data_IF_596451702690
#
_entry.id   IF_596451702690
#
_cell.length_a   1.000
_cell.length_b   1.000
_cell.length_c   1.000
_cell.angle_alpha   90.00
_cell.angle_beta   90.00
_cell.angle_gamma   90.00
#
_symmetry.space_group_name_H-M   'P 1'
#
loop_
_entity.id
_entity.type
_entity.pdbx_description
1 polymer ?
#
# COMPACT_ATOMS: atom_id res chain seq x y z
N UNK A 1 -51.83 11.17 80.05
CA UNK A 1 -51.77 10.06 80.69
C UNK A 1 -52.09 8.76 79.65
N UNK A 2 -51.16 7.68 79.70
CA UNK A 2 -50.62 6.08 80.49
C UNK A 2 -51.97 5.93 79.56
N UNK A 3 -52.34 4.49 79.01
CA UNK A 3 -51.38 3.68 79.00
C UNK A 3 -51.18 2.46 77.65
N UNK A 4 -50.03 2.15 77.07
CA UNK A 4 -49.44 1.03 77.63
C UNK A 4 -50.41 -0.69 77.28
N UNK A 5 -50.54 -1.09 76.40
CA UNK A 5 -50.92 -2.56 76.06
C UNK A 5 -50.24 -3.43 74.98
N UNK A 6 -49.53 -4.36 75.89
CA UNK A 6 -48.77 -5.29 74.71
C UNK A 6 -49.53 -5.88 74.24
N UNK A 7 -48.74 -6.97 73.43
CA UNK A 7 -48.86 -8.11 72.83
C UNK A 7 -49.19 -8.86 71.35
N UNK A 8 -47.46 -9.52 70.87
CA UNK A 8 -47.41 -10.78 70.48
C UNK A 8 -48.82 -11.07 69.22
N UNK A 9 -48.01 -11.59 67.83
CA UNK A 9 -47.15 -12.72 67.54
C UNK A 9 -46.95 -12.10 66.02
N UNK A 10 -45.69 -12.86 65.43
CA UNK A 10 -45.19 -13.59 64.17
C UNK A 10 -45.71 -12.33 62.91
N UNK A 11 -44.42 -11.99 62.74
CA UNK A 11 -44.13 -11.91 60.57
C UNK A 11 -43.20 -12.63 60.10
N UNK A 12 -43.22 -13.19 59.51
CA UNK A 12 -42.62 -14.23 58.92
C UNK A 12 -40.76 -13.27 58.36
N UNK A 13 -39.58 -13.28 59.05
CA UNK A 13 -38.40 -13.08 58.47
C UNK A 13 -38.50 -13.43 57.13
N UNK A 14 -38.89 -12.62 55.92
CA UNK A 14 -38.44 -12.83 54.45
C UNK A 14 -36.46 -12.39 54.86
N UNK A 15 -35.72 -13.39 54.13
CA UNK A 15 -34.43 -13.21 54.49
C UNK A 15 -33.67 -12.80 52.59
N UNK A 16 -33.61 -11.80 52.73
CA UNK A 16 -33.04 -11.35 51.61
C UNK A 16 -32.35 -12.14 49.94
N UNK A 17 -32.85 -11.23 49.03
CA UNK A 17 -31.38 -11.10 48.12
C UNK A 17 -31.41 -9.41 47.57
N UNK A 18 -30.59 -8.37 48.16
CA UNK A 18 -30.54 -7.33 47.34
C UNK A 18 -29.32 -7.30 46.25
N UNK A 19 -29.58 -7.46 45.07
CA UNK A 19 -28.48 -7.71 44.28
C UNK A 19 -27.69 -6.69 43.66
N UNK A 20 -26.85 -5.93 44.53
CA UNK A 20 -26.40 -4.27 44.41
C UNK A 20 -25.76 -4.60 42.61
N UNK A 21 -26.87 -3.51 41.78
CA UNK A 21 -26.51 -3.33 40.31
C UNK A 21 -25.24 -1.98 41.02
N UNK A 22 -23.93 -1.93 40.89
CA UNK A 22 -22.89 -1.17 40.76
C UNK A 22 -23.23 -0.56 39.62
N UNK A 23 -24.25 0.86 40.23
CA UNK A 23 -23.63 2.06 38.88
C UNK A 23 -22.66 2.06 38.50
N UNK A 24 -22.12 1.64 37.81
CA UNK A 24 -21.07 2.18 36.57
C UNK A 24 -21.44 2.82 35.45
N UNK A 25 -20.47 4.61 35.39
CA UNK A 25 -21.36 5.25 34.33
C UNK A 25 -21.33 4.60 32.80
N UNK A 26 -22.32 5.08 32.44
CA UNK A 26 -22.15 4.91 31.03
C UNK A 26 -21.08 5.50 29.79
N UNK A 27 -20.15 4.64 30.37
CA UNK A 27 -18.96 4.79 28.63
C UNK A 27 -20.08 4.13 27.35
N UNK A 28 -20.33 5.57 26.49
CA UNK A 28 -20.74 5.86 25.32
C UNK A 28 -20.20 4.20 24.31
N UNK A 29 -20.62 3.00 24.73
CA UNK A 29 -20.12 2.32 23.47
C UNK A 29 -20.19 2.98 22.54
N UNK A 30 -18.48 3.25 21.72
CA UNK A 30 -18.23 3.56 20.51
C UNK A 30 -19.04 2.25 19.95
N UNK A 31 -19.00 2.32 18.56
CA UNK A 31 -19.15 1.44 17.71
C UNK A 31 -18.12 0.86 17.09
N UNK A 32 -17.81 -0.27 17.47
CA UNK A 32 -16.35 -1.00 17.17
C UNK A 32 -16.64 -1.36 15.72
N UNK A 33 -15.98 -0.07 14.83
CA UNK A 33 -15.70 -0.62 13.31
C UNK A 33 -14.31 -1.21 13.35
N UNK A 34 -15.16 -2.54 13.64
CA UNK A 34 -13.96 -3.87 13.14
C UNK A 34 -14.19 -3.99 12.01
N UNK A 35 -14.03 -3.01 10.70
CA UNK A 35 -13.69 -3.94 9.57
C UNK A 35 -12.73 -4.50 9.24
N UNK A 36 -13.28 -6.01 9.69
CA UNK A 36 -12.26 -6.93 9.24
C UNK A 36 -12.19 -7.20 8.66
N UNK A 37 -10.57 -7.20 7.71
CA UNK A 37 -9.94 -7.00 6.61
C UNK A 37 -10.60 -8.23 6.01
N UNK A 38 -11.17 -8.80 4.54
CA UNK A 38 -11.90 -9.10 4.58
C UNK A 38 -10.69 -10.11 3.53
N UNK A 39 -10.49 -11.46 3.81
CA UNK A 39 -9.39 -11.90 3.26
C UNK A 39 -9.91 -11.49 1.32
N UNK A 40 -8.74 -10.22 0.95
CA UNK A 40 -9.05 -10.32 -0.32
C UNK A 40 -8.57 -11.51 -1.39
N UNK A 41 -8.97 -12.09 -1.10
CA UNK A 41 -9.19 -13.44 -1.96
C UNK A 41 -10.69 -14.25 -2.30
N UNK A 42 -10.65 -14.68 -3.63
CA UNK A 42 -11.79 -15.15 -4.38
C UNK A 42 -11.57 -15.45 -6.10
N UNK A 43 -12.75 -16.10 -6.64
CA UNK A 43 -12.70 -16.55 -7.35
C UNK A 43 -12.32 -15.30 -8.64
N UNK A 44 -11.45 -15.28 -9.46
CA UNK A 44 -11.74 -14.16 -10.93
C UNK A 44 -13.20 -14.49 -11.64
N UNK A 45 -13.89 -13.74 -11.77
CA UNK A 45 -14.95 -13.47 -12.60
C UNK A 45 -14.25 -12.21 -13.34
N UNK A 46 -13.52 -11.74 -13.72
CA UNK A 46 -13.58 -10.82 -14.68
C UNK A 46 -11.53 -10.05 -14.71
N UNK A 47 -11.30 -10.01 -15.49
CA UNK A 47 -9.90 -9.39 -15.55
C UNK A 47 -9.39 -8.08 -17.07
N UNK A 48 -8.55 -7.73 -16.49
CA UNK A 48 -8.32 -6.93 -17.75
C UNK A 48 -6.85 -6.35 -17.13
N UNK A 49 -6.25 -5.89 -18.30
CA UNK A 49 -5.00 -5.09 -18.42
C UNK A 49 -4.58 -3.77 -18.73
N UNK A 50 -4.07 -2.59 -18.18
CA UNK A 50 -4.34 -1.16 -18.20
C UNK A 50 -3.16 -0.83 -17.16
N UNK A 51 -2.34 0.41 -18.19
CA UNK A 51 -1.44 1.37 -17.71
C UNK A 51 -0.57 0.81 -16.41
N UNK A 52 -0.32 -0.73 -17.10
CA UNK A 52 0.78 -0.97 -16.11
C UNK A 52 0.57 -2.10 -14.76
N UNK A 53 -0.86 -1.92 -15.04
CA UNK A 53 -1.80 -3.23 -14.04
C UNK A 53 -2.48 -3.91 -14.68
N UNK A 54 -3.07 -5.26 -14.01
CA UNK A 54 -4.31 -6.20 -14.08
C UNK A 54 -5.19 -5.80 -12.74
N UNK A 55 -6.25 -5.35 -13.73
CA UNK A 55 -7.54 -5.47 -12.82
C UNK A 55 -8.26 -6.45 -12.51
N UNK A 56 -8.36 -6.98 -11.64
CA UNK A 56 -9.33 -8.45 -11.39
C UNK A 56 -10.29 -8.16 -10.90
N UNK A 57 -11.45 -8.54 -10.75
CA UNK A 57 -12.71 -8.80 -9.81
C UNK A 57 -12.91 -9.67 -9.44
N UNK A 58 -12.62 -10.07 -8.61
CA UNK A 58 -13.15 -11.60 -7.71
C UNK A 58 -14.16 -11.49 -6.89
N UNK A 59 -14.84 -12.67 -6.70
CA UNK A 59 -15.81 -13.05 -6.32
C UNK A 59 -15.71 -13.82 -4.77
N UNK A 60 -16.01 -13.51 -3.76
CA UNK A 60 -16.46 -14.23 -2.37
C UNK A 60 -17.35 -14.02 -1.98
N UNK A 61 -18.18 -15.51 -1.26
CA UNK A 61 -19.37 -15.68 -1.32
C UNK A 61 -20.90 -14.77 -1.59
N UNK A 62 -20.74 -14.52 -3.06
CA UNK A 62 -21.33 -13.70 -3.62
C UNK A 62 -21.26 -11.98 -3.58
N UNK A 63 -20.31 -11.79 -2.91
CA UNK A 63 -19.54 -10.80 -3.10
C UNK A 63 -18.58 -9.94 -4.45
N UNK A 64 -18.50 -9.16 -4.96
CA UNK A 64 -17.84 -8.65 -5.88
C UNK A 64 -16.67 -7.65 -5.32
N UNK A 65 -15.57 -8.00 -5.37
CA UNK A 65 -14.64 -6.72 -5.23
C UNK A 65 -13.38 -6.67 -5.88
N UNK A 66 -13.42 -5.17 -6.87
CA UNK A 66 -12.01 -4.95 -7.79
C UNK A 66 -10.76 -4.99 -6.66
N UNK A 67 -10.06 -5.51 -7.50
CA UNK A 67 -8.62 -5.16 -6.91
C UNK A 67 -7.32 -4.86 -8.30
N UNK A 68 -6.93 -3.94 -7.90
CA UNK A 68 -5.48 -3.64 -9.16
C UNK A 68 -4.46 -4.18 -8.24
N UNK A 69 -3.69 -4.68 -9.15
CA UNK A 69 -2.17 -5.49 -8.86
C UNK A 69 -1.17 -4.80 -10.07
N UNK A 70 0.01 -4.92 -9.92
CA UNK A 70 0.68 -4.66 -10.61
C UNK A 70 0.98 -6.02 -11.94
N UNK A 71 1.27 -5.70 -13.05
CA UNK A 71 0.19 -6.45 -14.03
C UNK A 71 1.02 -8.22 -13.89
N UNK A 72 -0.13 -8.55 -13.36
CA UNK A 72 0.38 -10.23 -13.16
C UNK A 72 -0.73 -10.96 -14.15
N UNK A 73 0.06 -12.32 -14.86
CA UNK A 73 -1.03 -12.93 -15.37
C UNK A 73 -1.76 -13.69 -14.18
N UNK A 74 -3.37 -13.29 -15.10
CA UNK A 74 -4.68 -13.86 -14.13
C UNK A 74 -5.63 -14.47 -15.51
N UNK A 75 -6.44 -15.76 -15.12
CA UNK A 75 -6.57 -16.39 -15.55
C UNK A 75 -8.23 -16.51 -14.66
N UNK A 76 -9.44 -15.95 -15.97
CA UNK A 76 -10.59 -15.93 -15.33
C UNK A 76 -11.35 -17.18 -14.71
N UNK A 77 -11.99 -17.62 -13.52
CA UNK A 77 -12.39 -18.79 -13.41
C UNK A 77 -11.30 -19.75 -11.38
N UNK A 78 -10.06 -18.72 -12.06
CA UNK A 78 -9.03 -19.25 -10.81
C UNK A 78 -9.33 -18.46 -9.14
N UNK A 79 -8.98 -19.33 -8.50
CA UNK A 79 -8.86 -18.17 -7.49
C UNK A 79 -7.84 -18.26 -6.70
N UNK A 80 -7.90 -16.86 -6.24
CA UNK A 80 -6.46 -15.78 -5.69
C UNK A 80 -6.89 -15.40 -4.33
N UNK A 81 -5.17 -15.20 -3.78
CA UNK A 81 -5.64 -14.05 -2.75
C UNK A 81 -4.61 -13.08 -3.19
N UNK A 82 -4.66 -11.63 -2.39
CA UNK A 82 -3.93 -10.50 -2.58
C UNK A 82 -3.49 -9.93 -1.59
N UNK A 83 -2.39 -9.52 -1.19
CA UNK A 83 -2.31 -8.59 -0.59
C UNK A 83 -2.82 -7.97 0.25
N UNK A 84 -2.80 -7.37 1.25
CA UNK A 84 -3.73 -6.05 1.78
C UNK A 84 -3.61 -4.91 0.73
N UNK A 85 -4.45 -3.68 0.92
CA UNK A 85 -4.38 -3.08 -0.11
C UNK A 85 -5.25 -1.54 0.22
N UNK A 86 -5.00 -0.45 -0.75
CA UNK A 86 -5.71 0.31 -0.28
C UNK A 86 -7.53 0.68 -1.35
N UNK A 87 -8.22 0.78 -0.80
CA UNK A 87 -9.82 0.89 -1.53
C UNK A 87 -9.78 2.32 -1.68
N UNK A 88 -9.74 2.42 -3.10
CA UNK A 88 -9.81 4.00 -3.95
C UNK A 88 -11.68 3.72 -3.98
N UNK A 89 -12.16 4.89 -4.05
CA UNK A 89 -13.66 4.92 -4.30
C UNK A 89 -13.86 5.59 -5.00
N UNK A 90 -14.63 5.74 -6.38
CA UNK A 90 -15.09 6.77 -7.37
C UNK A 90 -13.59 6.37 -8.73
N UNK A 91 -13.15 5.75 -8.03
CA UNK A 91 -12.00 5.69 -9.14
C UNK A 91 -12.05 5.84 -11.01
N UNK A 92 -11.62 6.73 -11.26
CA UNK A 92 -11.59 6.77 -12.68
C UNK A 92 -10.01 6.28 -13.21
N UNK A 93 -10.49 5.07 -14.03
CA UNK A 93 -8.95 4.54 -14.77
C UNK A 93 -9.86 5.19 -16.18
N UNK A 94 -8.19 6.39 -16.90
CA UNK A 94 -8.15 6.93 -18.16
C UNK A 94 -8.17 5.91 -19.18
N UNK A 95 -7.09 4.71 -18.88
CA UNK A 95 -6.91 4.23 -20.10
C UNK A 95 -7.96 3.28 -19.64
N UNK A 96 -8.54 2.67 -19.57
CA UNK A 96 -9.71 1.57 -19.36
C UNK A 96 -10.65 2.92 -19.99
N UNK A 97 -11.28 3.90 -19.87
CA UNK A 97 -12.47 4.38 -20.03
C UNK A 97 -13.27 4.25 -19.14
N UNK A 98 -13.27 4.08 -17.65
CA UNK A 98 -13.82 3.33 -17.24
C UNK A 98 -14.04 3.45 -15.35
N UNK A 99 -15.10 4.12 -14.99
CA UNK A 99 -14.96 4.20 -13.58
C UNK A 99 -15.39 3.06 -12.63
N UNK A 100 -14.54 2.97 -11.37
CA UNK A 100 -14.89 1.70 -10.13
C UNK A 100 -15.23 2.58 -9.59
N UNK A 101 -16.87 1.96 -8.82
CA UNK A 101 -17.72 2.58 -7.64
C UNK A 101 -16.57 2.24 -6.36
N UNK A 102 -15.69 1.27 -6.47
CA UNK A 102 -14.62 0.94 -5.16
C UNK A 102 -13.90 0.07 -6.03
N UNK A 103 -12.33 0.07 -5.93
CA UNK A 103 -11.25 -0.86 -6.69
C UNK A 103 -9.94 -0.87 -5.03
N UNK A 104 -9.58 -2.23 -4.84
CA UNK A 104 -8.50 -1.94 -3.92
C UNK A 104 -7.24 -1.97 -4.56
N UNK A 105 -6.27 -1.18 -4.38
CA UNK A 105 -4.61 -0.74 -4.94
C UNK A 105 -3.97 -2.26 -3.70
N UNK A 106 -3.82 -3.16 -4.69
CA UNK A 106 -2.86 -4.66 -3.66
C UNK A 106 -1.56 -4.46 -4.04
N UNK A 107 -0.52 -4.67 -3.28
CA UNK A 107 0.71 -4.68 -3.52
C UNK A 107 1.24 -6.36 -4.66
N UNK A 108 0.28 -7.35 -4.39
CA UNK A 108 0.46 -8.18 -5.52
C UNK A 108 -0.19 -9.16 -4.86
N UNK A 109 0.09 -10.36 -5.39
CA UNK A 109 -0.69 -12.17 -4.72
C UNK A 109 -0.38 -12.36 -3.94
N UNK A 110 -1.13 -13.39 -2.16
CA UNK A 110 -0.45 -14.27 -1.64
C UNK A 110 -0.39 -15.23 -2.49
N UNK A 111 0.88 -16.15 -1.70
CA UNK A 111 1.10 -17.31 -2.25
C UNK A 111 1.76 -17.82 -3.45
N UNK A 112 1.80 -16.30 -4.64
CA UNK A 112 2.52 -16.31 -5.33
C UNK A 112 4.42 -16.00 -3.93
N UNK A 113 5.20 -17.16 -4.23
CA UNK A 113 6.70 -16.48 -4.07
C UNK A 113 6.96 -16.00 -5.72
N UNK A 114 7.46 -15.59 -5.51
CA UNK A 114 8.12 -14.09 -6.02
C UNK A 114 8.81 -15.72 -7.32
N UNK A 115 8.09 -15.75 -8.57
CA UNK A 115 8.39 -16.10 -9.52
C UNK A 115 8.46 -15.45 -10.83
N UNK A 116 9.95 -15.29 -10.68
CA UNK A 116 10.41 -14.28 -12.03
C UNK A 116 9.81 -15.17 -13.14
N UNK A 117 9.39 -14.67 -13.89
CA UNK A 117 9.12 -14.75 -15.19
C UNK A 117 8.76 -16.22 -15.63
N UNK A 118 7.80 -16.60 -16.45
CA UNK A 118 7.52 -17.23 -17.74
C UNK A 118 6.86 -17.03 -18.65
N UNK A 119 7.35 -16.78 -19.75
CA UNK A 119 6.73 -16.08 -20.86
C UNK A 119 5.72 -17.44 -21.43
N UNK A 120 4.90 -16.66 -22.04
CA UNK A 120 4.16 -18.19 -23.32
C UNK A 120 5.03 -18.64 -24.18
N UNK A 121 4.55 -19.56 -24.86
CA UNK A 121 5.79 -20.47 -25.29
C UNK A 121 6.27 -19.82 -26.58
N UNK A 122 7.76 -19.90 -27.23
CA UNK A 122 8.36 -19.74 -28.20
C UNK A 122 7.72 -20.49 -29.72
N UNK A 123 7.83 -19.92 -30.81
CA UNK A 123 7.69 -20.71 -31.93
C UNK A 123 9.34 -20.90 -31.73
N UNK A 124 10.24 -22.08 -32.30
CA UNK A 124 11.41 -22.59 -32.06
C UNK A 124 12.18 -21.97 -32.47
N UNK A 125 13.31 -21.07 -31.86
CA UNK A 125 14.92 -21.20 -31.31
C UNK A 125 15.23 -20.29 -30.78
N UNK A 126 15.87 -20.71 -29.89
CA UNK A 126 16.33 -20.28 -28.12
C UNK A 126 16.98 -18.64 -28.42
N UNK A 127 16.40 -17.58 -28.00
CA UNK A 127 17.55 -16.67 -27.86
C UNK A 127 17.84 -16.51 -26.19
N UNK A 128 18.71 -16.64 -25.84
CA UNK A 128 19.96 -16.86 -24.78
C UNK A 128 19.15 -15.72 -23.47
N UNK A 129 19.50 -15.88 -22.54
CA UNK A 129 19.12 -15.58 -21.15
C UNK A 129 20.41 -13.96 -21.53
N UNK A 130 19.25 -12.99 -21.00
CA UNK A 130 19.66 -11.39 -20.47
C UNK A 130 19.43 -11.86 -19.20
N UNK A 131 20.53 -12.23 -18.28
CA UNK A 131 21.80 -11.69 -18.42
C UNK A 131 20.91 -10.21 -17.54
N UNK A 132 20.75 -10.33 -15.92
CA UNK A 132 21.09 -8.91 -15.30
C UNK A 132 21.60 -7.70 -15.87
N UNK A 133 20.55 -6.83 -15.98
CA UNK A 133 20.81 -5.58 -16.49
C UNK A 133 21.40 -4.86 -15.51
N UNK A 134 22.77 -4.94 -14.82
CA UNK A 134 23.40 -4.05 -13.78
C UNK A 134 22.97 -2.67 -14.73
N UNK A 135 22.26 -1.97 -13.60
CA UNK A 135 21.86 -0.87 -13.81
C UNK A 135 23.13 -0.12 -13.40
N UNK A 136 23.38 0.29 -13.94
CA UNK A 136 24.91 1.57 -13.37
C UNK A 136 24.81 3.18 -14.31
N UNK A 137 24.49 4.09 -13.11
CA UNK A 137 24.53 5.62 -13.90
C UNK A 137 25.10 6.16 -12.80
N UNK A 138 25.96 7.21 -13.49
CA UNK A 138 26.84 7.89 -12.70
C UNK A 138 25.95 8.87 -11.76
N UNK A 139 26.64 9.07 -10.78
CA UNK A 139 26.07 9.77 -9.62
C UNK A 139 25.66 11.37 -10.35
N UNK A 140 24.86 11.98 -10.21
CA UNK A 140 25.09 13.42 -10.40
C UNK A 140 26.07 14.61 -9.91
N UNK A 141 26.16 15.63 -10.46
CA UNK A 141 26.85 16.06 -10.02
C UNK A 141 26.35 17.60 -9.21
N UNK A 142 27.02 18.23 -8.36
CA UNK A 142 26.80 18.95 -7.29
C UNK A 142 26.80 18.45 -5.74
N UNK A 143 26.96 19.86 -5.15
CA UNK A 143 27.17 19.28 -3.41
C UNK A 143 26.17 18.80 -2.93
N UNK A 144 24.56 18.53 -3.15
CA UNK A 144 23.65 17.92 -2.79
C UNK A 144 23.63 16.72 -3.64
N UNK A 145 24.24 16.30 -4.93
CA UNK A 145 24.12 15.08 -5.55
C UNK A 145 24.87 13.70 -4.37
N UNK A 146 24.14 12.82 -4.45
CA UNK A 146 23.80 11.65 -4.25
C UNK A 146 23.46 10.42 -4.71
N UNK A 147 24.24 9.13 -4.77
CA UNK A 147 23.56 7.95 -5.03
C UNK A 147 22.33 7.28 -4.15
N UNK A 148 21.55 6.34 -4.84
CA UNK A 148 20.33 6.12 -4.03
C UNK A 148 20.84 5.15 -2.76
N UNK A 149 21.88 4.31 -2.52
CA UNK A 149 22.27 4.12 -1.59
C UNK A 149 22.78 5.37 -0.70
N UNK A 150 23.44 6.35 -0.57
CA UNK A 150 23.82 7.55 0.21
C UNK A 150 22.56 8.41 0.87
N UNK A 151 21.45 8.39 -0.15
CA UNK A 151 20.19 8.81 0.29
C UNK A 151 19.12 7.98 1.73
N UNK A 152 19.88 6.78 1.09
CA UNK A 152 19.27 5.80 2.43
C UNK A 152 20.24 5.80 3.61
N UNK A 153 21.70 5.97 3.72
CA UNK A 153 21.84 5.87 4.51
C UNK A 153 22.21 7.16 5.31
N UNK A 154 22.18 8.08 4.37
CA UNK A 154 22.40 9.66 4.83
C UNK A 154 20.91 10.26 5.45
N UNK A 155 19.63 9.40 5.19
CA UNK A 155 18.53 9.34 5.15
C UNK A 155 18.30 10.93 6.95
N UNK A 156 18.55 10.51 7.39
CA UNK A 156 18.47 10.79 8.86
C UNK A 156 19.52 12.41 8.57
N UNK A 157 20.49 12.67 8.48
CA UNK A 157 20.81 13.86 8.07
C UNK A 157 20.01 14.64 7.24
N UNK A 158 20.00 13.84 5.99
CA UNK A 158 18.99 14.40 4.81
C UNK A 158 17.62 14.67 4.97
N UNK A 159 17.22 14.42 6.23
CA UNK A 159 15.60 14.86 6.37
C UNK A 159 14.98 16.00 6.41
N UNK A 160 14.21 16.53 5.50
CA UNK A 160 13.79 18.02 5.22
C UNK A 160 14.68 18.45 4.38
N UNK A 161 15.61 18.07 3.57
CA UNK A 161 17.30 19.11 2.60
C UNK A 161 16.62 18.66 1.11
N UNK A 162 16.87 19.64 0.69
CA UNK A 162 17.27 19.57 -0.99
C UNK A 162 18.08 18.69 -1.45
N UNK A 163 17.94 17.36 -1.93
CA UNK A 163 18.91 16.60 -3.05
C UNK A 163 18.17 16.51 -3.95
N UNK A 164 20.29 16.01 -4.30
CA UNK A 164 20.00 16.10 -6.45
C UNK A 164 20.02 14.20 -6.53
N UNK A 165 19.09 13.73 -7.40
CA UNK A 165 19.76 12.25 -7.34
C UNK A 165 19.79 11.81 -9.25
N UNK A 166 20.08 11.60 -9.60
CA UNK A 166 20.27 10.46 -11.08
C UNK A 166 20.42 9.04 -11.45
N UNK A 167 19.47 8.72 -11.67
CA UNK A 167 19.46 7.38 -12.25
C UNK A 167 19.06 6.79 -13.40
N UNK A 168 17.95 5.86 -13.90
CA UNK A 168 17.32 5.02 -14.67
C UNK A 168 16.04 5.14 -13.81
N UNK A 169 14.68 5.73 -14.42
CA UNK A 169 13.58 5.16 -14.32
C UNK A 169 12.89 4.06 -14.23
N UNK A 170 12.74 3.10 -13.12
CA UNK A 170 12.39 1.68 -13.47
C UNK A 170 10.93 1.12 -13.61
N UNK A 171 10.43 2.43 -13.18
CA UNK A 171 8.82 2.36 -12.98
C UNK A 171 8.16 4.28 -12.96
N UNK A 172 7.31 3.77 -13.60
CA UNK A 172 6.54 5.38 -13.85
C UNK A 172 5.11 4.89 -13.18
N UNK A 173 4.17 5.76 -12.41
CA UNK A 173 3.21 6.20 -12.44
C UNK A 173 2.74 7.12 -12.11
N UNK A 174 1.39 7.80 -12.89
CA UNK A 174 1.30 8.83 -12.92
C UNK A 174 0.01 9.16 -12.25
N UNK A 175 -0.71 10.54 -12.12
CA UNK A 175 -1.85 10.94 -11.72
C UNK A 175 -2.20 10.26 -10.06
N UNK A 176 -1.17 9.77 -9.74
CA UNK A 176 -1.35 9.14 -7.97
C UNK A 176 -1.82 10.22 -6.94
N UNK A 177 -2.66 10.49 -6.39
CA UNK A 177 -2.49 11.64 -5.60
C UNK A 177 -2.55 13.16 -6.20
N UNK A 178 -2.53 13.34 -7.28
CA UNK A 178 -2.41 14.60 -7.98
C UNK A 178 -0.94 14.89 -8.33
N UNK A 179 0.07 13.62 -8.08
CA UNK A 179 1.08 13.71 -8.66
C UNK A 179 1.43 12.18 -9.37
N UNK A 180 2.64 12.58 -10.24
CA UNK A 180 3.57 11.23 -10.60
C UNK A 180 4.24 10.58 -9.98
N UNK A 181 4.95 9.16 -9.60
CA UNK A 181 5.75 8.45 -8.88
C UNK A 181 6.68 7.81 -9.53
N UNK A 182 7.53 7.86 -9.35
CA UNK A 182 8.71 7.24 -10.10
C UNK A 182 9.75 6.34 -9.04
N UNK A 183 9.72 5.20 -9.67
CA UNK A 183 10.96 4.61 -8.88
C UNK A 183 12.27 5.01 -9.90
N UNK A 184 13.58 5.25 -9.32
CA UNK A 184 14.89 5.86 -9.56
C UNK A 184 15.99 5.08 -9.36
N UNK A 185 16.60 4.15 -10.10
CA UNK A 185 17.57 3.19 -9.97
C UNK A 185 18.99 3.74 -10.24
N UNK A 186 20.32 3.41 -9.67
CA UNK A 186 21.81 3.98 -10.15
C UNK A 186 22.47 3.08 -10.18
N UNK A 187 22.01 1.85 -9.67
CA UNK A 187 23.22 1.03 -9.87
C UNK A 187 23.31 0.16 -8.29
N UNK A 188 23.79 1.46 -7.50
CA UNK A 188 23.93 1.31 -5.92
C UNK A 188 22.71 0.52 -4.97
N UNK A 189 23.43 0.26 -3.82
CA UNK A 189 22.36 0.26 -2.91
C UNK A 189 21.97 -1.57 -2.62
N UNK A 190 21.31 -1.84 -2.02
CA UNK A 190 20.87 -3.60 -1.53
C UNK A 190 19.41 -4.21 -2.52
N UNK A 191 19.42 -4.55 -3.21
CA UNK A 191 17.90 -5.10 -3.77
C UNK A 191 17.39 -6.13 -2.18
N UNK A 192 17.94 -6.41 -1.63
CA UNK A 192 17.29 -7.32 -0.34
C UNK A 192 16.69 -6.40 0.69
N UNK A 193 17.53 -5.61 -0.03
CA UNK A 193 17.25 -4.25 1.94
C UNK A 193 16.32 -3.47 1.25
N UNK A 194 15.80 -3.09 -0.13
CA UNK A 194 14.78 -2.68 -0.68
C UNK A 194 15.38 -0.85 -1.27
N UNK A 195 17.34 -0.82 -0.82
CA UNK A 195 17.97 0.44 -0.95
C UNK A 195 18.96 0.98 -2.47
N UNK A 196 18.10 0.00 -3.02
CA UNK A 196 18.72 0.04 -4.30
C UNK A 196 17.76 1.08 -5.31
N UNK A 197 16.56 1.16 -4.49
CA UNK A 197 15.63 2.47 -5.88
C UNK A 197 14.98 3.02 -4.45
N UNK A 198 14.83 3.88 -5.21
CA UNK A 198 14.45 5.34 -4.49
C UNK A 198 13.03 6.24 -5.06
N UNK A 199 12.06 6.05 -4.26
CA UNK A 199 10.74 7.05 -4.89
C UNK A 199 11.10 8.30 -5.17
N UNK A 200 11.15 9.13 -5.77
CA UNK A 200 10.62 10.50 -6.43
C UNK A 200 9.06 10.70 -6.27
N UNK A 201 8.47 11.99 -6.00
CA UNK A 201 7.51 12.52 -6.32
C UNK A 201 7.58 13.50 -6.97
N UNK A 202 6.79 13.94 -8.05
CA UNK A 202 6.63 14.98 -9.23
C UNK A 202 6.06 15.44 -9.69
N UNK A 203 5.44 16.62 -10.53
CA UNK A 203 4.57 17.36 -11.78
C UNK A 203 5.10 16.90 -13.05
N UNK A 204 6.35 16.52 -13.29
CA UNK A 204 7.29 16.17 -14.38
C UNK A 204 6.83 15.01 -14.98
N UNK A 205 6.97 14.41 -16.02
CA UNK A 205 6.80 13.77 -16.76
C UNK A 205 8.43 12.43 -17.49
N UNK A 206 7.66 10.95 -17.22
CA UNK A 206 9.18 10.24 -17.17
C UNK A 206 8.55 8.98 -17.71
N UNK A 207 9.42 8.09 -18.70
CA UNK A 207 8.89 6.63 -19.11
C UNK A 207 10.53 6.03 -18.77
N UNK A 208 10.06 4.60 -18.25
CA UNK A 208 10.25 3.20 -17.98
C UNK A 208 12.00 3.65 -19.04
N UNK A 209 13.34 3.32 -18.32
CA UNK A 209 14.52 3.19 -19.36
C UNK A 209 15.19 4.35 -19.41
N UNK A 210 14.39 6.34 -19.07
CA UNK A 210 14.84 7.29 -19.02
C UNK A 210 15.61 7.47 -17.85
N UNK A 211 16.92 7.59 -18.64
CA UNK A 211 18.11 8.27 -17.29
C UNK A 211 17.47 10.03 -17.28
N UNK A 212 17.05 9.97 -15.51
CA UNK A 212 16.99 11.02 -15.27
C UNK A 212 17.69 11.59 -14.00
N UNK A 213 17.66 12.97 -13.68
CA UNK A 213 18.20 13.61 -12.23
C UNK A 213 17.03 14.58 -12.04
N UNK A 214 16.90 14.49 -10.78
CA UNK A 214 16.05 14.86 -9.92
C UNK A 214 16.06 15.46 -8.95
N UNK A 215 15.94 16.84 -8.95
CA UNK A 215 15.82 17.83 -7.82
C UNK A 215 14.77 17.70 -6.87
N UNK A 216 14.83 17.71 -5.54
CA UNK A 216 13.30 17.53 -4.81
C UNK A 216 13.78 17.69 -3.11
N UNK A 217 12.76 17.64 -2.25
CA UNK A 217 13.12 17.38 -1.00
C UNK A 217 12.79 15.99 -0.38
N UNK A 218 14.20 15.51 -0.14
CA UNK A 218 14.27 14.41 0.43
C UNK A 218 13.12 13.98 1.88
N UNK A 219 12.34 12.96 2.63
CA UNK A 219 11.85 12.77 3.62
C UNK A 219 12.24 11.77 4.40
N UNK A 220 12.26 11.64 5.35
CA UNK A 220 12.99 10.09 6.21
C UNK A 220 11.51 9.85 7.06
N UNK A 221 11.14 8.53 6.85
CA UNK A 221 9.78 7.87 7.39
C UNK A 221 8.54 8.69 7.00
N UNK A 222 8.43 8.98 5.87
CA UNK A 222 6.96 9.57 5.40
C UNK A 222 6.03 9.26 5.65
N UNK A 223 5.22 9.13 6.09
CA UNK A 223 3.69 8.68 6.51
C UNK A 223 2.95 9.18 5.55
N UNK A 224 2.22 8.82 4.41
CA UNK A 224 0.98 8.99 3.94
C UNK A 224 -0.20 8.67 4.37
N UNK A 225 -0.28 7.81 5.89
CA UNK A 225 -1.63 7.20 6.23
C UNK A 225 -1.75 5.57 5.48
N UNK A 226 -2.72 4.92 5.43
CA UNK A 226 -3.34 4.26 5.35
C UNK A 226 -2.26 2.51 4.54
N UNK A 227 -1.09 2.83 5.89
CA UNK A 227 -0.26 1.79 5.46
C UNK A 227 1.13 2.26 4.64
N UNK A 228 0.71 3.15 3.53
CA UNK A 228 1.73 4.15 2.74
C UNK A 228 3.05 4.80 3.50
N UNK A 229 3.80 3.95 4.20
CA UNK A 229 5.34 4.29 4.83
C UNK A 229 6.47 4.25 4.36
N UNK A 230 6.87 5.04 3.60
CA UNK A 230 8.48 5.12 2.92
C UNK A 230 9.53 5.43 3.81
N UNK A 231 10.31 4.90 4.29
CA UNK A 231 11.50 5.05 5.15
C UNK A 231 12.41 6.36 4.27
N UNK A 232 12.27 6.48 3.19
CA UNK A 232 13.26 7.43 2.57
C UNK A 232 12.14 7.36 1.05
N UNK A 233 11.93 8.69 0.97
CA UNK A 233 11.25 9.50 -0.43
C UNK A 233 11.89 10.77 -0.45
N UNK A 234 11.85 11.30 -2.04
CA UNK A 234 12.35 12.67 -2.40
C UNK A 234 10.69 13.27 -3.20
N UNK A 235 10.37 14.02 -2.63
CA UNK A 235 9.42 14.99 -3.09
C UNK A 235 9.42 16.10 -4.03
N UNK A 236 7.94 16.11 -4.26
CA UNK A 236 8.16 17.66 -5.37
C UNK A 236 9.45 17.59 -6.44
N UNK A 237 9.84 16.91 -6.94
CA UNK A 237 11.42 16.94 -7.29
C UNK A 237 11.07 17.32 -9.01
N UNK A 238 11.97 18.07 -9.33
CA UNK A 238 12.18 18.97 -10.64
C UNK A 238 13.10 17.65 -11.52
N UNK A 239 12.31 17.08 -12.54
CA UNK A 239 13.72 16.20 -13.03
C UNK A 239 13.83 16.93 -14.36
N UNK A 240 15.03 16.37 -14.75
CA UNK A 240 15.75 16.85 -16.10
C UNK A 240 15.98 15.16 -17.02
N UNK A 241 15.81 15.16 -17.81
CA UNK A 241 16.64 14.09 -18.67
C UNK A 241 17.93 14.45 -19.10
#
# INVERSE_FOLDING_TARGET
MKRFFLLFTSLSVLLLTVSVNGTYAGAAELPQMNQGMSPLSGKVVESMDSGGYTYVNIENAGKKTWVAVPKTPVKVGQNMSFQPGMVMNNFQSKTLNRTFEAIVFSGGVIGQQETGSVSAPAEHTPPKIAADKTIKVEKASGTDAYTVAELYEKSSSLNKKIVVVRGEVVKFSANIMGKNWIHIQDGSGDPSKGTNDILVTTSGSAKAGDIVTAKGTLYKDKDFGSGYKYSVIVEEASIKK
#
